data_IF_670463778933
#
_entry.id   IF_670463778933
#
_cell.length_a   1.000
_cell.length_b   1.000
_cell.length_c   1.000
_cell.angle_alpha   90.00
_cell.angle_beta   90.00
_cell.angle_gamma   90.00
#
_symmetry.space_group_name_H-M   'P 1'
#
loop_
_entity.id
_entity.type
_entity.pdbx_description
1 polymer ?
#
# COMPACT_ATOMS: atom_id res chain seq x y z
N UNK A 1 -66.24 -15.17 -40.80
CA UNK A 1 -65.36 -13.51 -40.27
C UNK A 1 -64.03 -14.65 -39.55
N UNK A 2 -62.97 -14.03 -39.39
CA UNK A 2 -61.43 -14.44 -38.55
C UNK A 2 -61.02 -15.93 -38.86
N UNK A 3 -60.03 -15.83 -40.27
CA UNK A 3 -58.98 -16.67 -40.60
C UNK A 3 -58.08 -16.44 -39.23
N UNK A 4 -57.22 -17.70 -38.58
CA UNK A 4 -56.09 -16.92 -37.88
C UNK A 4 -54.98 -17.79 -38.84
N UNK A 5 -53.93 -16.98 -39.74
CA UNK A 5 -52.84 -17.34 -39.53
C UNK A 5 -51.99 -18.04 -38.41
N UNK A 6 -51.25 -19.37 -38.68
CA UNK A 6 -50.30 -19.53 -37.07
C UNK A 6 -48.98 -19.35 -37.78
N UNK A 7 -48.28 -17.81 -36.85
CA UNK A 7 -46.21 -18.08 -37.49
C UNK A 7 -46.30 -18.66 -36.68
N UNK A 8 -44.99 -19.69 -37.25
CA UNK A 8 -44.45 -20.54 -36.77
C UNK A 8 -43.04 -19.98 -36.39
N UNK A 9 -42.45 -19.27 -34.99
CA UNK A 9 -41.58 -18.37 -34.78
C UNK A 9 -40.36 -19.30 -34.68
N UNK A 10 -39.77 -19.41 -35.76
CA UNK A 10 -38.32 -20.34 -35.47
C UNK A 10 -36.95 -19.51 -34.69
N UNK A 11 -36.89 -19.65 -33.89
CA UNK A 11 -36.04 -19.40 -32.54
C UNK A 11 -34.49 -20.11 -32.88
N UNK A 12 -33.73 -19.31 -33.65
CA UNK A 12 -32.39 -19.17 -33.68
C UNK A 12 -31.80 -19.14 -32.28
N UNK A 13 -31.43 -20.33 -31.71
CA UNK A 13 -30.51 -20.34 -30.70
C UNK A 13 -29.13 -20.15 -31.47
N UNK A 14 -28.69 -18.77 -31.34
CA UNK A 14 -27.43 -18.49 -30.92
C UNK A 14 -26.35 -19.21 -29.75
N UNK A 15 -26.07 -20.15 -30.54
CA UNK A 15 -24.91 -20.71 -29.07
C UNK A 15 -23.87 -19.20 -28.99
N UNK A 16 -23.68 -18.82 -28.30
CA UNK A 16 -22.50 -17.70 -27.85
C UNK A 16 -21.75 -18.94 -27.16
N UNK A 17 -20.85 -19.53 -27.86
CA UNK A 17 -19.79 -19.99 -27.67
C UNK A 17 -19.32 -19.26 -26.32
N UNK A 18 -19.25 -19.85 -25.13
CA UNK A 18 -18.29 -19.47 -23.69
C UNK A 18 -17.05 -19.97 -23.99
N UNK A 19 -16.70 -18.85 -24.44
CA UNK A 19 -14.86 -18.77 -24.88
C UNK A 19 -14.63 -19.58 -23.56
N UNK A 20 -14.23 -20.89 -23.07
CA UNK A 20 -13.07 -21.16 -22.15
C UNK A 20 -11.46 -20.09 -21.71
N UNK A 21 -11.79 -19.68 -20.47
CA UNK A 21 -11.29 -18.81 -20.28
C UNK A 21 -9.32 -20.06 -21.11
N UNK A 22 -8.75 -18.90 -21.85
CA UNK A 22 -7.42 -19.38 -22.88
C UNK A 22 -6.43 -19.93 -21.43
N UNK A 23 -5.89 -20.69 -21.10
CA UNK A 23 -4.99 -21.65 -19.97
C UNK A 23 -3.87 -20.22 -20.38
N UNK A 24 -3.35 -19.21 -19.45
CA UNK A 24 -2.28 -18.52 -19.27
C UNK A 24 -1.13 -19.30 -19.94
N UNK A 25 -0.17 -18.49 -20.75
CA UNK A 25 0.98 -19.23 -20.86
C UNK A 25 1.66 -19.11 -20.15
N UNK A 26 2.75 -20.05 -19.54
CA UNK A 26 3.79 -20.46 -18.51
C UNK A 26 5.04 -19.92 -18.61
N UNK A 27 5.53 -18.96 -18.23
CA UNK A 27 6.71 -18.00 -18.68
C UNK A 27 7.73 -18.55 -17.27
N UNK A 28 8.94 -19.44 -17.44
CA UNK A 28 9.89 -19.96 -16.53
C UNK A 28 10.96 -18.44 -15.98
N UNK A 29 10.82 -18.17 -14.97
CA UNK A 29 11.86 -17.62 -14.36
C UNK A 29 13.58 -17.35 -14.43
N UNK A 30 13.81 -18.21 -15.21
CA UNK A 30 15.17 -18.45 -15.96
C UNK A 30 15.60 -17.82 -16.94
N UNK A 31 14.12 -17.59 -18.09
CA UNK A 31 13.66 -16.95 -19.14
C UNK A 31 14.27 -15.53 -19.05
N UNK A 32 13.47 -15.26 -17.90
CA UNK A 32 13.43 -13.79 -17.23
C UNK A 32 14.69 -13.19 -16.28
N UNK A 33 15.26 -13.78 -15.57
CA UNK A 33 16.78 -13.31 -15.17
C UNK A 33 17.79 -13.44 -16.57
N UNK A 34 17.87 -14.04 -17.18
CA UNK A 34 18.69 -14.20 -18.73
C UNK A 34 18.22 -12.27 -19.04
N UNK A 35 16.94 -12.28 -19.19
CA UNK A 35 16.81 -10.91 -19.95
C UNK A 35 17.34 -9.87 -19.03
N UNK A 36 17.10 -10.06 -17.73
CA UNK A 36 17.85 -9.33 -16.66
C UNK A 36 19.04 -8.70 -16.60
N UNK A 37 19.95 -9.85 -16.44
CA UNK A 37 21.10 -10.30 -16.59
C UNK A 37 21.67 -9.45 -18.02
N UNK A 38 21.27 -9.33 -18.85
CA UNK A 38 21.37 -8.72 -20.49
C UNK A 38 21.40 -7.83 -20.26
N UNK A 39 20.74 -6.66 -19.16
CA UNK A 39 20.23 -5.53 -18.99
C UNK A 39 18.81 -5.00 -20.17
N UNK A 40 18.11 -6.22 -20.72
CA UNK A 40 16.99 -5.89 -21.52
C UNK A 40 15.76 -5.87 -20.70
N UNK A 41 15.08 -4.83 -20.76
CA UNK A 41 13.67 -4.45 -20.32
C UNK A 41 12.92 -5.39 -20.49
N UNK A 42 12.17 -6.04 -19.24
CA UNK A 42 10.74 -6.87 -18.95
C UNK A 42 9.66 -6.69 -19.03
N UNK A 43 9.35 -6.97 -20.18
CA UNK A 43 7.73 -6.76 -20.17
C UNK A 43 6.72 -8.38 -20.46
N UNK A 44 5.83 -8.79 -19.74
CA UNK A 44 5.35 -9.92 -19.68
C UNK A 44 3.71 -9.30 -19.71
N UNK A 45 2.42 -9.52 -20.15
CA UNK A 45 1.43 -9.83 -20.31
C UNK A 45 0.67 -10.97 -20.26
N UNK A 46 -0.44 -11.01 -19.37
CA UNK A 46 -1.42 -12.31 -19.52
C UNK A 46 -0.46 -13.82 -19.30
N UNK A 47 0.65 -13.57 -18.41
CA UNK A 47 1.43 -14.63 -17.95
C UNK A 47 1.16 -15.75 -17.26
N UNK A 48 1.43 -16.56 -16.63
CA UNK A 48 2.08 -17.69 -15.54
C UNK A 48 3.09 -17.46 -15.45
N UNK A 49 4.11 -17.08 -13.94
CA UNK A 49 5.22 -17.14 -14.12
C UNK A 49 5.63 -18.24 -12.84
N UNK A 50 6.34 -19.21 -13.41
CA UNK A 50 7.13 -20.63 -12.71
C UNK A 50 8.12 -20.52 -12.32
N UNK A 51 8.78 -20.53 -11.12
CA UNK A 51 9.14 -20.59 -10.26
C UNK A 51 10.09 -19.31 -9.14
N UNK A 52 11.20 -19.13 -8.43
CA UNK A 52 11.01 -17.97 -7.69
C UNK A 52 12.07 -17.02 -8.41
N UNK A 53 11.01 -15.67 -8.15
CA UNK A 53 11.94 -14.79 -8.80
C UNK A 53 12.98 -14.08 -7.88
N UNK A 54 14.21 -14.24 -7.74
CA UNK A 54 14.95 -13.98 -6.69
C UNK A 54 16.23 -12.52 -7.24
N UNK A 55 15.47 -11.57 -7.32
CA UNK A 55 16.16 -10.81 -7.81
C UNK A 55 17.54 -9.63 -7.36
N UNK A 56 17.86 -10.32 -6.12
CA UNK A 56 19.38 -10.17 -5.48
C UNK A 56 20.89 -11.30 -5.97
N UNK A 57 20.21 -12.11 -7.36
CA UNK A 57 20.73 -13.03 -7.68
C UNK A 57 21.50 -12.43 -9.19
N UNK A 58 20.48 -11.16 -9.64
CA UNK A 58 20.72 -10.83 -10.93
C UNK A 58 21.44 -10.09 -11.34
N UNK A 59 22.51 -9.11 -10.41
CA UNK A 59 23.89 -8.82 -10.74
C UNK A 59 25.09 -8.87 -9.79
N UNK A 60 25.92 -8.89 -9.75
CA UNK A 60 27.27 -8.97 -9.34
C UNK A 60 27.48 -8.10 -8.04
N UNK A 61 27.51 -8.54 -6.58
CA UNK A 61 27.67 -8.08 -5.84
C UNK A 61 28.66 -6.61 -6.11
N UNK A 62 28.12 -5.48 -5.22
CA UNK A 62 29.03 -4.75 -5.43
C UNK A 62 29.12 -4.33 -4.02
N UNK A 63 30.60 -4.46 -3.35
CA UNK A 63 30.73 -4.38 -1.73
C UNK A 63 30.09 -2.62 -1.81
N UNK A 64 28.80 -2.61 -1.05
CA UNK A 64 28.75 -1.62 -0.34
C UNK A 64 28.80 -1.15 0.93
N UNK A 65 29.54 -2.37 1.67
CA UNK A 65 30.26 -2.13 2.63
C UNK A 65 30.42 -3.77 3.03
N UNK A 66 31.27 -4.54 4.13
CA UNK A 66 32.28 -5.17 4.37
C UNK A 66 31.01 -6.99 4.07
N UNK A 67 29.73 -6.38 4.73
CA UNK A 67 28.35 -7.82 4.72
C UNK A 67 27.01 -7.01 4.16
N UNK A 68 27.05 -5.74 3.26
CA UNK A 68 26.12 -5.49 2.70
C UNK A 68 26.23 -5.45 1.28
N UNK A 69 25.87 -6.30 0.57
CA UNK A 69 25.47 -6.64 -1.02
C UNK A 69 24.44 -5.84 -1.58
N UNK A 70 24.79 -5.25 -2.42
CA UNK A 70 23.54 -4.65 -3.49
C UNK A 70 23.87 -5.12 -5.19
N UNK A 71 22.51 -5.88 -5.50
CA UNK A 71 22.04 -6.24 -6.73
C UNK A 71 21.24 -4.95 -7.60
N UNK A 72 22.21 -4.06 -8.37
CA UNK A 72 22.05 -3.31 -9.32
C UNK A 72 21.41 -3.89 -10.53
N UNK A 73 19.88 -3.57 -10.81
CA UNK A 73 19.20 -3.82 -11.86
C UNK A 73 18.79 -2.57 -12.66
N UNK A 74 19.14 -2.79 -13.78
CA UNK A 74 19.03 -1.81 -15.01
C UNK A 74 18.35 -1.98 -15.44
N UNK A 75 17.93 -2.76 -15.74
CA UNK A 75 16.40 -3.28 -16.63
C UNK A 75 14.97 -2.42 -15.84
N UNK A 76 14.21 -1.95 -16.51
CA UNK A 76 13.00 -1.73 -16.28
C UNK A 76 11.71 -2.88 -16.21
N UNK A 77 10.55 -3.26 -15.27
CA UNK A 77 10.44 -4.65 -14.74
C UNK A 77 8.47 -4.25 -15.30
N UNK A 78 7.94 -4.88 -16.22
CA UNK A 78 6.99 -4.85 -15.74
C UNK A 78 5.99 -5.94 -15.90
N UNK A 79 4.82 -6.43 -15.30
CA UNK A 79 4.49 -7.32 -15.40
C UNK A 79 2.68 -6.51 -15.04
N UNK A 80 2.26 -7.49 -16.21
CA UNK A 80 0.64 -7.37 -16.42
C UNK A 80 -0.68 -8.87 -16.35
N UNK A 81 -1.08 -8.58 -15.68
CA UNK A 81 -2.17 -9.65 -15.51
C UNK A 81 -1.37 -11.03 -15.05
N UNK A 82 -0.43 -11.00 -14.63
CA UNK A 82 0.77 -12.43 -14.55
C UNK A 82 0.09 -12.91 -13.36
N UNK A 83 0.22 -14.10 -12.87
CA UNK A 83 0.05 -15.23 -11.52
C UNK A 83 1.25 -15.32 -11.47
N UNK A 84 2.18 -15.25 -10.57
CA UNK A 84 3.45 -15.19 -9.97
C UNK A 84 3.05 -16.80 -9.21
N UNK A 85 3.66 -17.83 -9.72
CA UNK A 85 3.26 -19.40 -8.90
C UNK A 85 4.47 -19.48 -7.83
N UNK A 86 5.73 -18.72 -8.11
CA UNK A 86 6.55 -19.15 -6.76
C UNK A 86 6.72 -17.45 -5.77
N UNK A 87 7.88 -17.69 -5.34
CA UNK A 87 7.87 -16.56 -4.25
C UNK A 87 8.81 -15.36 -5.19
N UNK A 88 8.66 -14.13 -4.65
CA UNK A 88 9.10 -12.73 -5.84
C UNK A 88 9.99 -12.05 -4.68
N UNK A 89 11.41 -12.28 -4.50
CA UNK A 89 12.23 -11.83 -3.42
C UNK A 89 13.58 -10.89 -3.85
N UNK A 90 13.94 -10.35 -3.34
CA UNK A 90 14.73 -8.94 -3.42
C UNK A 90 15.74 -8.65 -2.57
N UNK A 91 15.43 -9.44 -1.73
CA UNK A 91 16.23 -9.42 0.10
C UNK A 91 16.86 -11.27 0.98
N UNK A 92 17.53 -11.24 0.85
CA UNK A 92 18.18 -12.00 1.35
C UNK A 92 19.04 -11.65 3.01
N UNK A 93 19.07 -12.88 4.08
CA UNK A 93 19.98 -12.60 5.03
C UNK A 93 21.30 -14.13 5.08
N UNK A 94 22.07 -14.05 4.61
CA UNK A 94 23.20 -15.38 5.15
C UNK A 94 23.70 -14.72 6.11
N UNK A 95 24.13 -15.51 7.31
CA UNK A 95 24.88 -15.53 8.00
C UNK A 95 25.15 -13.95 8.90
N UNK A 96 25.98 -13.18 8.78
CA UNK A 96 26.38 -12.33 8.92
C UNK A 96 26.37 -10.82 7.77
N UNK A 97 25.99 -11.38 6.37
CA UNK A 97 25.60 -10.97 5.33
C UNK A 97 24.33 -10.38 4.95
N UNK A 98 24.07 -9.48 4.34
CA UNK A 98 22.67 -9.09 3.68
C UNK A 98 22.88 -8.66 2.13
N UNK A 99 21.98 -9.33 1.37
CA UNK A 99 21.94 -9.21 -0.52
C UNK A 99 20.16 -8.62 -0.51
N UNK A 100 20.10 -7.41 -0.80
CA UNK A 100 19.29 -6.87 -1.19
C UNK A 100 19.32 -6.48 -2.95
N UNK A 101 18.49 -5.76 -3.67
CA UNK A 101 17.93 -5.35 -5.22
C UNK A 101 17.68 -4.07 -4.94
N UNK A 102 18.46 -3.23 -6.03
CA UNK A 102 18.38 -2.00 -6.19
C UNK A 102 17.70 -1.47 -7.81
N UNK A 103 16.65 -1.04 -7.92
CA UNK A 103 16.21 -0.94 -9.30
C UNK A 103 16.24 0.11 -9.73
N UNK A 104 17.22 0.42 -10.35
CA UNK A 104 17.37 2.13 -11.17
C UNK A 104 16.29 2.11 -12.32
N UNK A 105 15.22 1.78 -12.12
CA UNK A 105 14.35 1.72 -13.21
C UNK A 105 12.86 1.26 -12.79
N UNK A 106 11.57 1.08 -13.52
CA UNK A 106 10.63 1.16 -12.98
C UNK A 106 10.18 -0.03 -12.50
N UNK A 107 9.75 -0.47 -11.36
CA UNK A 107 9.05 -1.69 -11.25
C UNK A 107 7.60 -2.01 -11.13
N UNK A 108 6.84 -2.48 -11.86
CA UNK A 108 5.63 -2.47 -12.39
C UNK A 108 4.83 -3.78 -12.38
N UNK A 109 3.86 -3.93 -11.47
CA UNK A 109 3.01 -5.27 -11.27
C UNK A 109 1.90 -4.80 -11.40
N UNK A 110 1.03 -4.76 -12.51
CA UNK A 110 -0.37 -4.36 -12.66
C UNK A 110 -1.01 -5.45 -12.58
N UNK A 111 -2.48 -5.21 -11.67
CA UNK A 111 -3.59 -6.71 -11.73
C UNK A 111 -2.61 -7.88 -11.76
N UNK A 112 -1.49 -8.11 -10.83
CA UNK A 112 -1.05 -9.35 -10.53
C UNK A 112 -1.18 -10.05 -9.33
N UNK A 113 -1.36 -11.38 -9.75
CA UNK A 113 -1.40 -12.24 -8.48
C UNK A 113 -0.45 -12.94 -7.97
N UNK A 114 0.29 -12.50 -6.79
CA UNK A 114 1.24 -13.48 -5.91
C UNK A 114 0.74 -14.40 -5.12
N UNK A 115 0.80 -15.72 -5.05
CA UNK A 115 0.30 -16.81 -4.74
C UNK A 115 1.44 -17.55 -3.57
N UNK A 116 2.39 -16.71 -3.49
CA UNK A 116 3.52 -17.30 -2.27
C UNK A 116 4.45 -16.00 -2.06
N UNK A 117 4.85 -16.00 -1.06
CA UNK A 117 5.72 -14.53 -0.22
C UNK A 117 6.42 -13.61 -1.22
N UNK A 118 6.38 -12.33 -0.89
CA UNK A 118 6.97 -11.26 -1.80
C UNK A 118 7.85 -10.46 -0.83
N UNK A 119 8.76 -10.30 -0.95
CA UNK A 119 9.62 -10.13 -0.05
C UNK A 119 10.74 -9.01 -0.44
N UNK A 120 10.16 -7.72 -0.84
CA UNK A 120 11.02 -6.16 -1.25
C UNK A 120 11.59 -5.42 0.07
N UNK A 121 12.17 -6.30 1.46
CA UNK A 121 12.82 -5.78 2.68
C UNK A 121 14.32 -5.23 1.87
N UNK A 122 14.49 -3.80 2.62
CA UNK A 122 15.39 -2.97 2.59
C UNK A 122 15.69 -2.93 0.26
N UNK A 123 14.73 -2.76 0.34
CA UNK A 123 15.06 -2.80 -1.64
C UNK A 123 14.93 -1.35 -2.11
N UNK A 124 15.61 -0.76 -2.85
CA UNK A 124 15.82 0.20 -3.27
C UNK A 124 15.06 0.76 -4.35
N UNK A 125 14.34 1.79 -5.08
CA UNK A 125 13.48 1.67 -5.76
C UNK A 125 14.02 3.12 -7.13
N UNK A 126 15.23 3.72 -7.35
CA UNK A 126 15.28 4.95 -8.09
C UNK A 126 14.32 4.77 -8.56
N UNK A 127 13.32 4.32 -9.25
CA UNK A 127 12.14 4.38 -10.62
C UNK A 127 10.85 4.50 -9.65
N UNK A 128 9.66 4.39 -10.59
CA UNK A 128 8.06 4.03 -9.64
C UNK A 128 8.21 2.69 -9.51
N UNK A 129 7.47 2.59 -8.57
CA UNK A 129 6.66 1.36 -7.86
C UNK A 129 5.72 1.27 -7.95
N UNK A 130 4.86 0.09 -8.90
CA UNK A 130 3.48 0.13 -9.30
C UNK A 130 2.67 -1.39 -8.69
N UNK A 131 1.67 -1.83 -7.78
CA UNK A 131 1.49 -2.94 -7.93
C UNK A 131 0.22 -2.57 -7.80
N UNK A 132 -0.69 -1.60 -8.68
CA UNK A 132 -2.12 -1.44 -8.75
C UNK A 132 -3.01 -2.70 -9.08
N UNK A 133 -4.28 -2.86 -8.53
CA UNK A 133 -5.13 -3.83 -8.72
C UNK A 133 -4.16 -5.09 -8.39
N UNK A 134 -3.41 -5.49 -7.42
CA UNK A 134 -2.72 -7.02 -7.49
C UNK A 134 -3.22 -7.22 -5.87
N UNK A 135 -3.11 -9.01 -5.91
CA UNK A 135 -3.43 -9.42 -4.92
C UNK A 135 -2.38 -9.88 -4.48
N UNK A 136 -1.84 -10.37 -3.13
CA UNK A 136 -1.13 -10.98 -2.51
C UNK A 136 -1.69 -11.99 -1.67
N UNK A 137 -1.36 -13.30 -2.09
CA UNK A 137 -2.30 -14.89 -1.46
C UNK A 137 -1.27 -14.85 0.23
N UNK A 138 -0.09 -14.15 0.70
CA UNK A 138 0.76 -14.70 1.40
C UNK A 138 1.27 -13.81 2.38
N UNK A 139 2.38 -13.51 3.14
CA UNK A 139 2.78 -12.56 3.63
C UNK A 139 3.95 -11.78 2.21
N UNK A 140 3.13 -10.10 2.85
CA UNK A 140 3.85 -9.16 1.88
C UNK A 140 5.10 -8.48 2.80
N UNK A 141 6.43 -8.10 2.29
CA UNK A 141 7.35 -7.88 3.10
C UNK A 141 8.20 -6.13 2.36
N UNK A 142 7.59 -5.18 2.36
CA UNK A 142 8.68 -4.27 1.99
C UNK A 142 9.11 -3.46 3.01
N UNK A 143 9.44 -3.96 4.24
CA UNK A 143 10.06 -3.48 5.57
C UNK A 143 11.48 -2.82 5.00
N UNK A 144 11.65 -1.28 5.51
CA UNK A 144 12.90 -0.77 4.62
C UNK A 144 13.04 -0.43 3.52
N UNK A 145 11.51 -0.83 2.76
CA UNK A 145 11.40 -0.39 1.42
C UNK A 145 11.53 1.28 0.88
N UNK A 146 13.01 1.47 0.27
CA UNK A 146 13.13 3.12 -0.28
C UNK A 146 12.71 3.29 -1.64
N UNK A 147 11.53 4.26 -1.51
CA UNK A 147 11.00 4.53 -3.07
C UNK A 147 11.68 6.36 -3.36
N UNK A 148 12.18 6.17 -4.29
CA UNK A 148 12.80 7.73 -5.09
C UNK A 148 12.31 7.96 -6.15
N UNK A 149 11.59 7.59 -6.86
CA UNK A 149 10.94 7.47 -8.38
C UNK A 149 9.38 8.26 -7.95
N UNK A 150 9.29 8.94 -9.23
CA UNK A 150 8.05 9.58 -8.82
C UNK A 150 6.81 9.19 -8.54
N UNK A 151 6.57 7.80 -8.53
CA UNK A 151 5.05 7.35 -8.07
C UNK A 151 5.65 6.26 -6.94
N UNK A 152 4.31 5.93 -6.07
CA UNK A 152 4.66 4.80 -5.47
C UNK A 152 3.05 4.59 -4.83
N UNK A 153 2.87 2.98 -6.01
CA UNK A 153 1.21 2.77 -5.79
C UNK A 153 0.82 1.56 -5.53
N UNK A 154 0.44 1.17 -4.32
CA UNK A 154 -0.80 0.05 -3.98
C UNK A 154 -2.25 0.26 -4.10
N UNK A 155 -2.92 0.99 -4.99
CA UNK A 155 -3.92 1.10 -4.97
C UNK A 155 -4.78 0.00 -5.84
N UNK A 156 -5.94 -0.29 -5.12
CA UNK A 156 -6.28 -1.13 -5.26
C UNK A 156 -6.42 -2.85 -4.68
N UNK A 157 -4.73 -2.58 -4.24
CA UNK A 157 -4.64 -4.07 -3.65
C UNK A 157 -5.20 -4.59 -2.58
N UNK A 158 -4.91 -6.08 -2.40
CA UNK A 158 -5.55 -6.98 -1.67
C UNK A 158 -4.39 -7.67 -1.24
N UNK A 159 -4.11 -7.11 0.31
CA UNK A 159 -3.20 -8.01 1.22
C UNK A 159 -4.03 -8.85 1.77
N UNK A 160 -4.01 -10.52 1.55
CA UNK A 160 -4.66 -10.83 2.87
C UNK A 160 -4.09 -11.82 3.45
N UNK A 161 -2.72 -12.05 3.51
CA UNK A 161 -1.98 -12.21 4.95
C UNK A 161 -1.11 -10.43 5.45
N UNK A 162 -0.46 -11.31 6.51
CA UNK A 162 0.39 -10.14 7.18
C UNK A 162 1.41 -9.10 6.12
N UNK A 163 0.75 -7.85 6.27
CA UNK A 163 1.76 -7.23 5.22
C UNK A 163 2.60 -6.16 6.30
N UNK A 164 3.85 -5.85 5.76
CA UNK A 164 5.06 -5.05 6.64
C UNK A 164 5.80 -4.16 5.95
N UNK A 165 5.37 -2.71 6.41
CA UNK A 165 5.71 -1.68 5.57
C UNK A 165 6.67 -0.81 6.56
N UNK A 166 7.31 -1.26 7.62
CA UNK A 166 8.01 -0.84 8.69
C UNK A 166 8.69 0.19 8.13
N UNK A 167 9.60 0.97 8.52
CA UNK A 167 10.71 1.98 8.29
C UNK A 167 11.22 2.20 6.61
N UNK A 168 9.96 2.41 6.05
CA UNK A 168 9.88 2.12 4.52
C UNK A 168 10.13 3.74 4.28
N UNK A 169 10.63 4.08 3.33
CA UNK A 169 10.81 5.77 2.97
C UNK A 169 10.08 6.07 1.36
N UNK A 170 9.72 7.37 1.38
CA UNK A 170 9.01 7.68 0.12
C UNK A 170 9.16 9.22 -0.34
N UNK A 171 10.23 9.48 -0.65
CA UNK A 171 10.31 10.90 -1.67
C UNK A 171 9.68 11.53 -2.01
N UNK A 172 8.45 10.65 -3.16
CA UNK A 172 7.08 11.43 -3.71
C UNK A 172 6.25 10.59 -2.86
N UNK A 173 4.57 11.25 -3.45
CA UNK A 173 3.49 10.71 -3.28
C UNK A 173 3.45 9.33 -3.04
N UNK A 174 2.80 8.47 -2.16
CA UNK A 174 2.84 6.92 -1.87
C UNK A 174 1.09 6.67 -1.65
N UNK A 175 0.61 6.13 -2.52
CA UNK A 175 -0.77 6.18 -2.87
C UNK A 175 -1.20 4.59 -2.44
N UNK A 176 -1.95 4.29 -1.55
CA UNK A 176 -2.96 3.32 -0.94
C UNK A 176 -4.34 3.17 -1.45
N UNK A 177 -4.87 4.14 -2.12
CA UNK A 177 -6.00 4.14 -2.48
C UNK A 177 -7.08 2.95 -2.77
N UNK A 178 -7.93 2.22 -1.85
CA UNK A 178 -9.08 1.72 -1.72
C UNK A 178 -8.00 -0.14 -1.63
N UNK A 179 -6.66 0.10 -0.68
CA UNK A 179 -6.30 -0.70 -0.51
C UNK A 179 -7.12 -1.93 0.37
N UNK A 180 -6.81 -3.11 0.33
CA UNK A 180 -7.45 -3.70 1.52
C UNK A 180 -6.38 -4.73 1.85
N UNK A 181 -6.28 -4.63 3.58
CA UNK A 181 -5.54 -5.62 4.53
C UNK A 181 -6.54 -6.61 5.04
N UNK A 182 -6.66 -7.45 4.53
CA UNK A 182 -7.83 -8.46 5.51
C UNK A 182 -6.92 -8.91 6.64
N UNK A 183 -5.79 -9.07 7.04
CA UNK A 183 -4.95 -8.93 8.35
C UNK A 183 -4.19 -7.95 8.73
N UNK A 184 -3.47 -8.30 9.62
CA UNK A 184 -2.58 -7.08 10.22
C UNK A 184 -1.55 -6.21 9.38
N UNK A 185 -1.10 -4.94 9.30
CA UNK A 185 -0.34 -4.26 8.48
C UNK A 185 -0.08 -3.47 9.80
N UNK A 186 1.21 -3.03 9.13
CA UNK A 186 2.27 -2.40 9.64
C UNK A 186 2.99 -1.43 8.88
N UNK A 187 2.82 -0.29 9.64
CA UNK A 187 3.59 1.40 9.07
C UNK A 187 4.57 1.92 10.29
N UNK A 188 5.08 1.06 10.93
CA UNK A 188 6.04 1.86 11.81
C UNK A 188 6.86 1.96 11.48
N UNK A 189 7.33 3.14 11.94
CA UNK A 189 8.42 4.40 11.84
C UNK A 189 8.70 4.61 10.20
N UNK A 190 7.70 4.77 9.19
CA UNK A 190 7.77 4.80 8.01
C UNK A 190 7.85 6.51 7.46
N UNK A 191 8.21 6.75 6.81
CA UNK A 191 8.46 8.43 6.61
C UNK A 191 7.98 8.65 5.37
N UNK A 192 7.08 9.86 5.34
CA UNK A 192 6.40 9.99 3.91
C UNK A 192 6.78 11.75 3.43
N UNK A 193 7.82 11.76 2.42
CA UNK A 193 8.53 13.11 2.11
C UNK A 193 7.33 13.82 1.72
N UNK A 194 6.26 13.56 0.87
CA UNK A 194 4.78 13.88 0.36
C UNK A 194 3.52 13.25 0.91
N UNK A 195 2.81 13.29 -0.48
CA UNK A 195 1.78 13.14 0.44
C UNK A 195 1.63 11.43 0.38
N UNK A 196 1.00 11.20 1.91
CA UNK A 196 0.55 9.57 2.46
C UNK A 196 -0.93 9.55 2.44
N UNK A 197 -1.58 8.69 1.03
CA UNK A 197 -2.88 8.48 0.63
C UNK A 197 -3.55 7.34 0.78
N UNK A 198 -4.40 7.06 1.73
CA UNK A 198 -5.31 6.13 2.00
C UNK A 198 -6.60 6.20 2.08
N UNK A 199 -6.97 7.07 0.98
CA UNK A 199 -7.98 7.17 0.98
C UNK A 199 -9.09 6.07 0.63
N UNK A 200 -10.33 5.63 1.20
CA UNK A 200 -10.66 4.73 1.02
C UNK A 200 -10.09 2.88 1.22
N UNK A 201 -9.17 3.37 2.54
CA UNK A 201 -8.46 2.04 2.63
C UNK A 201 -9.47 1.11 3.59
N UNK A 202 -9.06 -0.09 3.62
CA UNK A 202 -10.17 -1.13 4.51
C UNK A 202 -8.92 -1.45 5.41
N UNK A 203 -9.15 -2.05 6.02
CA UNK A 203 -8.01 -2.39 7.65
C UNK A 203 -9.04 -3.60 8.38
N UNK A 204 -8.86 -4.68 8.06
CA UNK A 204 -9.94 -5.87 8.91
C UNK A 204 -9.36 -6.21 10.06
N UNK A 205 -8.27 -6.20 10.29
CA UNK A 205 -7.65 -6.55 11.81
C UNK A 205 -6.36 -5.20 12.08
N UNK A 206 -5.67 -4.97 12.81
CA UNK A 206 -5.14 -4.20 13.80
C UNK A 206 -4.08 -3.80 12.56
N UNK A 207 -4.34 -2.12 12.42
CA UNK A 207 -2.89 -1.54 11.62
C UNK A 207 -2.30 -0.58 12.76
N UNK A 208 -1.40 -0.66 12.32
CA UNK A 208 0.23 0.23 13.35
C UNK A 208 0.14 1.41 12.18
N UNK A 209 0.64 2.71 12.93
CA UNK A 209 0.91 3.58 12.20
C UNK A 209 2.15 4.63 13.07
N UNK A 210 2.35 3.62 13.99
CA UNK A 210 3.36 4.68 15.25
C UNK A 210 4.95 4.74 14.74
N UNK A 211 5.28 5.86 15.24
CA UNK A 211 6.59 6.60 14.67
C UNK A 211 6.06 7.07 13.14
N UNK A 212 5.17 7.24 12.54
CA UNK A 212 4.89 7.73 11.39
C UNK A 212 5.23 9.07 11.02
N UNK A 213 6.56 9.51 10.25
CA UNK A 213 6.10 10.68 9.57
C UNK A 213 6.02 11.31 8.57
N UNK A 214 4.87 12.39 8.16
CA UNK A 214 4.18 12.94 7.22
C UNK A 214 4.91 14.12 6.96
N UNK A 215 5.40 14.73 6.07
CA UNK A 215 5.97 16.29 5.86
C UNK A 215 4.96 17.26 5.49
N UNK A 216 4.22 16.72 3.95
CA UNK A 216 2.89 17.13 3.59
C UNK A 216 1.97 16.13 4.24
N UNK A 217 0.37 16.38 3.47
CA UNK A 217 -0.72 15.77 3.96
C UNK A 217 -0.65 13.83 4.16
N UNK A 218 -1.73 13.70 4.95
CA UNK A 218 -2.00 12.30 5.29
C UNK A 218 -3.33 11.86 5.60
N UNK A 219 -3.93 11.12 4.42
CA UNK A 219 -5.18 11.04 3.86
C UNK A 219 -6.06 9.69 4.24
N UNK A 220 -7.05 9.78 5.29
CA UNK A 220 -7.71 8.09 5.22
C UNK A 220 -9.04 8.67 4.96
N UNK A 221 -9.45 9.65 3.78
CA UNK A 221 -10.68 9.84 3.58
C UNK A 221 -11.58 8.70 3.44
N UNK A 222 -12.58 8.33 4.20
CA UNK A 222 -13.33 7.08 3.73
C UNK A 222 -13.18 5.50 3.99
N UNK A 223 -12.23 6.21 4.79
CA UNK A 223 -11.00 4.80 5.20
C UNK A 223 -11.85 3.97 6.30
N UNK A 224 -11.87 2.67 6.48
CA UNK A 224 -12.61 1.83 7.21
C UNK A 224 -11.99 0.66 8.03
N UNK A 225 -11.74 1.03 9.09
CA UNK A 225 -10.41 0.71 10.31
C UNK A 225 -11.95 -0.40 11.40
N UNK A 226 -12.09 -1.79 10.82
CA UNK A 226 -12.47 -2.25 11.37
C UNK A 226 -12.03 -3.24 12.69
N UNK A 227 -10.82 -2.84 13.41
CA UNK A 227 -10.28 -3.29 14.44
C UNK A 227 -9.30 -2.10 14.85
N UNK A 228 -8.26 -2.28 15.93
CA UNK A 228 -7.39 -1.55 16.52
C UNK A 228 -6.46 -0.45 15.83
N UNK A 229 -6.73 0.61 15.80
CA UNK A 229 -5.44 1.45 15.16
C UNK A 229 -4.76 1.87 15.96
N UNK A 230 -3.58 2.10 15.96
CA UNK A 230 -2.11 2.66 16.91
C UNK A 230 -1.51 3.76 16.13
N UNK A 231 -2.05 5.12 16.48
CA UNK A 231 -1.31 6.64 16.04
C UNK A 231 -0.48 6.68 17.56
N UNK A 232 0.66 6.04 17.45
CA UNK A 232 1.46 6.75 18.66
C UNK A 232 2.74 7.54 18.03
N UNK A 233 2.55 8.68 18.59
CA UNK A 233 4.62 9.04 18.20
C UNK A 233 4.60 9.50 16.83
N UNK A 234 2.89 9.93 16.42
CA UNK A 234 3.49 10.47 14.82
C UNK A 234 3.63 11.84 14.49
N UNK A 235 4.40 12.29 13.60
CA UNK A 235 4.35 13.82 13.06
C UNK A 235 3.80 14.04 11.97
N UNK A 236 2.66 14.82 11.52
CA UNK A 236 2.47 15.46 11.02
C UNK A 236 2.70 16.62 10.19
N UNK A 237 3.29 17.30 9.62
CA UNK A 237 3.66 18.63 9.45
C UNK A 237 2.72 19.33 8.41
N UNK A 238 1.79 18.59 7.30
CA UNK A 238 0.48 19.33 6.81
C UNK A 238 -0.70 18.30 7.83
N UNK A 239 -1.68 18.99 6.45
CA UNK A 239 -3.12 18.30 6.77
C UNK A 239 -3.39 16.65 7.21
N UNK A 240 -4.27 16.40 8.40
CA UNK A 240 -4.82 15.06 8.92
C UNK A 240 -5.86 14.94 8.72
N UNK A 241 -6.22 13.95 7.39
CA UNK A 241 -7.71 14.09 7.52
C UNK A 241 -8.13 12.43 7.23
N UNK A 242 -9.11 12.77 8.14
CA UNK A 242 -10.05 11.39 8.74
C UNK A 242 -11.47 11.67 8.07
N UNK A 243 -11.77 12.49 7.41
CA UNK A 243 -13.06 12.99 7.01
C UNK A 243 -14.08 11.87 6.34
N UNK A 244 -15.34 11.22 6.51
CA UNK A 244 -16.01 10.21 6.42
C UNK A 244 -15.42 9.15 6.85
N UNK A 245 -14.42 8.70 7.45
CA UNK A 245 -13.66 7.66 7.80
C UNK A 245 -14.95 6.70 8.67
N UNK A 246 -14.31 5.41 9.02
CA UNK A 246 -15.38 5.12 9.94
C UNK A 246 -14.70 3.85 10.84
N UNK A 247 -14.91 4.35 12.64
CA UNK A 247 -13.53 3.30 13.33
C UNK A 247 -14.35 2.28 13.93
N UNK A 248 -14.58 1.48 14.20
CA UNK A 248 -15.42 -0.26 14.66
C UNK A 248 -15.28 -0.01 16.04
N UNK A 249 -13.42 0.34 16.71
CA UNK A 249 -12.96 -0.09 17.64
C UNK A 249 -12.48 0.95 18.32
N UNK A 250 -11.48 1.13 19.33
CA UNK A 250 -11.11 2.49 20.02
C UNK A 250 -10.17 2.59 19.66
N UNK A 251 -10.04 3.99 19.16
CA UNK A 251 -9.08 4.88 18.11
C UNK A 251 -8.06 5.46 19.73
N UNK A 252 -6.67 5.09 19.28
CA UNK A 252 -5.88 5.85 20.32
C UNK A 252 -4.51 6.82 19.31
N UNK A 253 -4.46 8.04 19.87
CA UNK A 253 -3.65 8.58 19.42
C UNK A 253 -2.79 9.22 20.61
N UNK A 254 -1.43 9.05 20.59
CA UNK A 254 -0.95 9.23 21.88
C UNK A 254 0.42 10.09 21.14
N UNK A 255 1.02 11.03 22.01
CA UNK A 255 2.08 11.71 21.98
C UNK A 255 2.62 12.50 20.49
N UNK A 256 1.22 12.50 19.66
CA UNK A 256 0.91 12.75 18.11
C UNK A 256 1.02 14.22 17.68
N UNK A 257 2.08 14.50 16.95
CA UNK A 257 2.06 15.75 17.11
C UNK A 257 1.72 16.59 15.43
N UNK A 258 0.90 17.19 15.39
CA UNK A 258 0.24 18.16 14.14
C UNK A 258 0.05 19.39 13.81
N UNK A 259 0.80 19.24 13.00
CA UNK A 259 1.51 21.15 12.88
C UNK A 259 0.51 21.65 11.94
N UNK A 260 -0.57 21.26 11.49
CA UNK A 260 -1.75 21.65 10.57
C UNK A 260 -3.34 21.20 10.92
N UNK A 261 -3.89 21.66 10.57
CA UNK A 261 -5.41 21.05 10.76
C UNK A 261 -5.54 19.58 10.62
N UNK A 262 -6.59 18.99 11.84
CA UNK A 262 -7.36 17.68 11.67
C UNK A 262 -8.04 17.96 11.47
N UNK A 263 -8.59 17.26 10.70
CA UNK A 263 -10.35 16.86 10.24
C UNK A 263 -11.03 15.38 10.46
N UNK A 264 -12.01 15.17 11.47
CA UNK A 264 -12.53 14.25 11.30
C UNK A 264 -14.31 14.21 10.83
N UNK A 265 -14.55 15.74 9.77
CA UNK A 265 -15.82 16.36 9.38
C UNK A 265 -16.31 14.84 9.17
N UNK A 266 -17.85 14.27 9.54
CA UNK A 266 -18.20 13.00 8.81
C UNK A 266 -17.87 11.99 9.48
N UNK A 267 -16.56 11.89 10.25
CA UNK A 267 -16.00 10.67 10.51
C UNK A 267 -17.37 10.30 11.36
N UNK A 268 -17.17 8.73 11.30
CA UNK A 268 -18.12 7.71 12.53
C UNK A 268 -17.33 7.10 13.36
N UNK A 269 -17.94 6.77 14.94
CA UNK A 269 -17.25 6.02 15.92
C UNK A 269 -17.56 5.16 16.40
N UNK A 270 -18.01 4.24 16.40
CA UNK A 270 -18.69 3.10 16.71
C UNK A 270 -18.18 2.89 18.57
N UNK A 271 -16.50 3.13 18.66
CA UNK A 271 -16.34 2.96 20.25
C UNK A 271 -15.42 4.50 20.45
N UNK A 272 -14.94 4.32 21.57
CA UNK A 272 -13.96 5.22 22.48
C UNK A 272 -13.00 5.97 21.39
N UNK A 273 -13.09 7.15 21.38
CA UNK A 273 -11.94 7.74 20.45
C UNK A 273 -10.82 8.68 22.04
N UNK A 274 -9.65 8.07 21.86
CA UNK A 274 -8.61 9.16 22.77
C UNK A 274 -7.62 9.60 22.25
N UNK A 275 -7.60 10.62 22.90
CA UNK A 275 -6.26 11.56 22.50
C UNK A 275 -5.70 12.06 23.22
N UNK A 276 -4.21 11.31 23.84
CA UNK A 276 -3.51 11.79 24.66
C UNK A 276 -2.16 12.08 24.54
N UNK A 277 -1.60 13.57 25.16
CA UNK A 277 -0.59 14.02 25.48
C UNK A 277 -0.28 14.37 23.95
N UNK A 278 -1.27 15.04 23.01
CA UNK A 278 -0.67 15.42 21.46
C UNK A 278 -0.87 16.89 21.52
N UNK A 279 -0.15 17.33 20.41
CA UNK A 279 0.00 18.97 19.90
C UNK A 279 -0.75 18.94 18.33
N UNK A 280 -1.79 20.17 18.97
CA UNK A 280 -2.44 20.33 17.43
C UNK A 280 -1.87 21.82 17.17
N UNK A 281 -0.99 22.02 16.61
CA UNK A 281 -0.51 23.77 16.12
C UNK A 281 -2.04 24.72 15.59
N UNK A 282 -2.80 24.15 15.13
CA UNK A 282 -4.06 24.88 14.30
C UNK A 282 -5.14 24.99 15.21
N UNK A 283 -5.41 24.53 16.48
CA UNK A 283 -6.25 24.24 17.43
C UNK A 283 -7.13 22.86 17.58
N UNK A 284 -7.77 22.91 18.03
CA UNK A 284 -8.68 21.67 18.23
C UNK A 284 -9.00 21.19 17.28
N UNK A 285 -9.37 19.52 16.75
CA UNK A 285 -9.21 19.17 15.57
C UNK A 285 -10.78 18.92 15.16
N UNK A 286 -11.25 19.32 13.80
CA UNK A 286 -12.78 19.29 13.52
C UNK A 286 -13.47 17.88 13.53
N UNK A 287 -15.24 18.08 14.13
CA UNK A 287 -15.79 17.06 14.34
C UNK A 287 -17.08 17.56 13.81
N UNK A 288 -17.50 18.74 12.97
CA UNK A 288 -18.60 19.21 12.87
C UNK A 288 -19.42 18.59 12.47
N UNK A 289 -19.37 17.61 11.65
CA UNK A 289 -20.35 16.41 11.13
C UNK A 289 -20.14 14.94 11.58
N UNK A 290 -19.47 15.04 12.73
CA UNK A 290 -19.15 13.76 13.09
C UNK A 290 -20.56 12.48 13.68
N UNK A 291 -20.28 11.41 13.86
CA UNK A 291 -21.01 10.32 14.78
C UNK A 291 -20.20 9.70 15.27
N UNK A 292 -20.89 10.58 16.87
CA UNK A 292 -20.00 9.69 17.86
C UNK A 292 -21.40 9.11 18.48
N UNK A 293 -21.63 8.29 19.14
CA UNK A 293 -22.36 7.79 20.24
C UNK A 293 -22.34 8.64 21.26
N UNK A 294 -23.50 8.76 21.91
CA UNK A 294 -23.60 10.15 23.05
C UNK A 294 -22.83 9.46 23.92
N UNK A 295 -22.62 8.30 24.53
CA UNK A 295 -22.02 7.72 25.58
C UNK A 295 -20.45 8.15 25.76
N UNK A 296 -19.62 8.21 24.36
CA UNK A 296 -18.55 7.64 23.43
C UNK A 296 -17.70 8.98 23.40
N UNK A 297 -17.67 10.38 23.90
CA UNK A 297 -17.75 11.75 23.26
C UNK A 297 -16.22 11.72 23.25
N UNK A 298 -15.02 12.46 22.55
CA UNK A 298 -13.99 12.32 22.59
C UNK A 298 -12.71 12.56 23.81
N UNK A 299 -12.09 12.15 24.24
CA UNK A 299 -11.38 12.10 25.34
C UNK A 299 -10.01 12.85 25.13
N UNK A 300 -10.33 13.83 25.45
CA UNK A 300 -8.57 14.62 25.51
C UNK A 300 -8.09 14.59 27.14
N UNK A 301 -6.56 13.76 27.18
CA UNK A 301 -6.06 14.00 27.75
C UNK A 301 -4.34 14.73 27.33
N UNK A 302 -4.12 15.20 28.32
CA UNK A 302 -3.11 16.32 28.55
C UNK A 302 -2.59 16.88 26.91
N UNK A 303 -3.59 17.52 26.32
CA UNK A 303 -3.58 17.76 25.14
C UNK A 303 -3.06 19.46 24.88
N UNK A 304 -2.16 19.93 24.25
CA UNK A 304 -1.90 21.26 24.04
C UNK A 304 -2.70 21.57 22.37
N UNK A 305 -3.11 22.90 22.57
CA UNK A 305 -3.89 23.65 21.12
C UNK A 305 -3.12 24.72 21.22
N UNK A 306 -2.26 25.32 20.55
CA UNK A 306 -1.93 26.78 19.71
C UNK A 306 -2.93 26.88 18.95
N UNK A 307 -3.50 28.37 19.22
CA UNK A 307 -4.19 29.18 18.27
C UNK A 307 -2.67 30.44 17.27
N UNK A 308 -2.72 29.60 16.65
CA UNK A 308 -1.00 30.24 16.15
C UNK A 308 -2.00 30.59 15.04
N UNK A 309 -2.54 32.20 14.51
CA UNK A 309 -3.01 33.09 13.34
C UNK A 309 -1.37 33.23 12.90
N UNK A 310 -1.47 32.16 11.82
CA UNK A 310 -0.50 31.77 10.47
C UNK A 310 0.78 33.22 11.06
N UNK A 311 2.04 32.60 11.50
CA UNK A 311 3.14 33.08 10.79
C UNK A 311 3.31 32.75 9.22
N UNK A 312 2.54 33.76 8.32
CA UNK A 312 3.07 33.59 7.25
C UNK A 312 4.48 34.25 7.10
N UNK A 313 5.42 32.79 6.65
CA UNK A 313 7.11 33.24 5.92
C UNK A 313 6.52 33.77 4.56
N UNK A 314 7.01 35.19 4.18
CA UNK A 314 7.08 35.76 3.12
C UNK A 314 7.71 35.14 2.18
#
# INVERSE_FOLDING_TARGET
MKFYTAYLLLLIFSFTACSQPKEQEIVNVSTIAKQIKKGENVLLVNKRISGDLLFYLYSEPNDVSLAEFKSFIESSISFQNCIFEGKVIAYEKRDNATFSSCFLKNLTFINCKFTNEVNLRDCEVDGSINFTDSEFSEQAIFEGLIVKGRTCSFNNCIFNEIAKFQRTEYYQAASFFKVQFLNEVNFQASYFYKDAVFRSAQFKKKAVFSSLSVLTGLYFNYAIFEDQILFQNVQCFDKAVFSNAVFMKDVNFKRCNFYESVSFNTAKFDSTLVLKDCNFMRGKPDFENSIIIDTLKPIFENCNYTETKALKFE
#
